data_IF_322262898986
#
_entry.id   IF_322262898986
#
_cell.length_a   1.000
_cell.length_b   1.000
_cell.length_c   1.000
_cell.angle_alpha   90.00
_cell.angle_beta   90.00
_cell.angle_gamma   90.00
#
_symmetry.space_group_name_H-M   'P 1'
#
loop_
_entity.id
_entity.type
_entity.pdbx_description
1 polymer ?
#
# COMPACT_ATOMS: atom_id res chain seq x y z
N UNK A 1 -6.67 1.85 -11.09
CA UNK A 1 -5.51 1.55 -9.46
C UNK A 1 -4.27 2.03 -10.31
N UNK A 2 -2.85 2.56 -9.48
CA UNK A 2 -2.39 2.90 -10.07
C UNK A 2 -1.53 1.87 -11.01
N UNK A 3 -0.92 1.99 -11.86
CA UNK A 3 -0.22 0.77 -12.80
C UNK A 3 1.20 0.79 -12.36
N UNK A 4 2.19 2.03 -11.55
CA UNK A 4 3.39 1.85 -11.57
C UNK A 4 2.83 0.96 -9.68
N UNK A 5 2.72 1.15 -8.94
CA UNK A 5 2.43 0.47 -7.62
C UNK A 5 2.15 -1.05 -8.22
N UNK A 6 1.07 -1.65 -9.18
CA UNK A 6 0.68 -2.62 -9.29
C UNK A 6 2.46 -3.26 -9.95
N UNK A 7 2.97 -2.26 -10.35
CA UNK A 7 4.38 -3.06 -11.42
C UNK A 7 5.29 -3.27 -9.91
N UNK A 8 5.52 -2.37 -9.25
CA UNK A 8 6.01 -2.54 -7.80
C UNK A 8 5.74 -3.61 -6.99
N UNK A 9 4.75 -3.59 -6.57
CA UNK A 9 3.41 -5.16 -6.27
C UNK A 9 4.41 -6.67 -6.93
N UNK A 10 4.37 -6.60 -8.07
CA UNK A 10 4.42 -7.79 -8.98
C UNK A 10 5.64 -8.36 -8.44
N UNK A 11 6.64 -7.02 -8.78
CA UNK A 11 8.19 -7.63 -8.78
C UNK A 11 8.82 -7.44 -7.55
N UNK A 12 7.99 -7.46 -6.35
CA UNK A 12 7.89 -7.50 -5.09
C UNK A 12 7.43 -9.17 -4.86
N UNK A 13 6.98 -9.97 -5.72
CA UNK A 13 6.16 -11.01 -5.43
C UNK A 13 5.08 -10.94 -4.56
N UNK A 14 4.29 -9.92 -4.48
CA UNK A 14 2.86 -9.45 -4.07
C UNK A 14 1.64 -9.72 -5.00
N UNK A 15 0.60 -10.15 -4.53
CA UNK A 15 -0.62 -10.16 -4.83
C UNK A 15 -1.52 -9.29 -4.75
N UNK A 16 -2.04 -8.27 -5.28
CA UNK A 16 -2.72 -7.40 -5.07
C UNK A 16 -4.51 -7.68 -5.24
N UNK A 17 -5.09 -7.75 -4.28
CA UNK A 17 -6.71 -8.02 -4.61
C UNK A 17 -8.07 -6.78 -4.09
N UNK A 18 -8.96 -6.91 -5.05
CA UNK A 18 -9.83 -6.19 -4.68
C UNK A 18 -11.15 -6.95 -4.25
N UNK A 19 -11.64 -6.37 -2.76
CA UNK A 19 -12.40 -7.62 -2.06
C UNK A 19 -13.34 -6.78 -1.09
N UNK A 20 -14.64 -7.28 -1.38
CA UNK A 20 -15.45 -6.83 -0.27
C UNK A 20 -15.15 -7.26 1.77
N UNK A 21 -14.42 -6.16 1.80
CA UNK A 21 -13.53 -6.44 3.24
C UNK A 21 -14.86 -5.91 4.28
N UNK A 22 -15.39 -7.12 4.97
CA UNK A 22 -15.89 -7.27 6.15
C UNK A 22 -15.59 -6.60 7.33
N UNK A 23 -14.43 -5.70 7.43
CA UNK A 23 -14.05 -4.82 8.13
C UNK A 23 -14.06 -3.52 7.59
N UNK A 24 -13.89 -2.64 8.81
CA UNK A 24 -13.67 -0.99 8.62
C UNK A 24 -12.03 -0.77 7.47
N UNK A 25 -11.14 -1.63 7.70
CA UNK A 25 -9.97 -1.51 6.90
C UNK A 25 -10.09 -1.01 5.69
N UNK A 26 -9.06 -0.50 5.10
CA UNK A 26 -9.72 0.26 3.62
C UNK A 26 -8.34 -0.73 2.96
N UNK A 27 -7.44 -1.38 3.72
CA UNK A 27 -6.26 -2.28 3.36
C UNK A 27 -6.03 -3.18 4.10
N UNK A 28 -5.35 -4.03 3.76
CA UNK A 28 -4.56 -5.33 4.42
C UNK A 28 -3.49 -6.38 3.96
N UNK A 29 -2.29 -5.85 4.58
CA UNK A 29 -0.98 -6.96 4.42
C UNK A 29 -1.30 -8.27 4.74
N UNK A 30 -1.23 -9.36 4.64
CA UNK A 30 -0.98 -10.48 5.22
C UNK A 30 -0.12 -11.45 4.15
N UNK A 31 1.32 -11.45 4.74
CA UNK A 31 2.53 -12.41 3.69
C UNK A 31 2.52 -11.42 2.55
N UNK A 32 2.70 -12.11 1.33
CA UNK A 32 3.09 -11.77 0.13
C UNK A 32 1.73 -11.33 -0.36
N UNK A 33 0.31 -10.77 0.31
CA UNK A 33 -0.70 -10.61 -0.52
C UNK A 33 -1.40 -9.69 0.11
N UNK A 34 -1.84 -8.42 -0.73
CA UNK A 34 -2.58 -6.76 -0.38
C UNK A 34 -3.47 -7.35 -0.66
N UNK A 35 -4.58 -7.29 0.16
CA UNK A 35 -6.32 -6.68 0.27
C UNK A 35 -7.06 -5.57 0.15
N UNK A 36 -7.51 -4.81 -0.81
CA UNK A 36 -7.89 -3.47 -0.66
C UNK A 36 -9.40 -3.85 -0.65
N UNK A 37 -10.05 -2.68 0.16
CA UNK A 37 -11.68 -2.61 0.29
C UNK A 37 -12.00 -2.09 -1.55
N UNK A 38 -13.39 -2.77 -1.50
CA UNK A 38 -13.80 -2.89 -2.84
C UNK A 38 -14.65 -1.11 -2.97
N UNK A 39 -14.89 -0.76 -1.77
CA UNK A 39 -15.79 0.23 -1.26
C UNK A 39 -15.10 1.92 -1.18
N UNK A 40 -13.82 1.59 -2.03
CA UNK A 40 -12.55 3.05 -2.16
C UNK A 40 -12.88 3.38 -3.29
N UNK A 41 -12.63 4.77 -3.40
CA UNK A 41 -12.52 5.72 -4.42
C UNK A 41 -11.15 5.09 -5.32
N UNK A 42 -10.95 5.51 -6.61
CA UNK A 42 -9.57 5.47 -7.36
C UNK A 42 -8.81 6.35 -6.05
N UNK A 43 -8.86 7.20 -5.62
CA UNK A 43 -7.25 8.12 -5.22
C UNK A 43 -7.43 7.48 -3.49
N UNK A 44 -8.50 6.50 -3.02
CA UNK A 44 -8.40 5.97 -1.91
C UNK A 44 -7.52 4.54 -2.17
N UNK A 45 -8.12 4.45 -3.04
CA UNK A 45 -7.12 2.65 -3.64
C UNK A 45 -6.56 2.70 -3.65
N UNK A 46 -5.41 3.73 -4.46
CA UNK A 46 -4.28 3.67 -4.57
C UNK A 46 -3.32 4.56 -3.47
N UNK A 47 -3.97 5.43 -2.73
CA UNK A 47 -2.86 5.90 -1.45
C UNK A 47 -3.06 4.42 -0.69
N UNK A 48 -3.91 3.61 -0.48
CA UNK A 48 -4.17 2.50 0.69
C UNK A 48 -3.12 1.56 -0.15
N UNK A 49 -2.52 1.58 -1.31
CA UNK A 49 -2.04 0.20 -2.08
C UNK A 49 -0.80 0.71 -1.72
N UNK A 50 -0.21 2.20 -1.64
CA UNK A 50 0.77 2.56 -1.43
C UNK A 50 1.53 2.19 -0.04
N UNK A 51 0.48 2.59 0.88
CA UNK A 51 0.81 2.51 2.17
C UNK A 51 1.09 0.79 2.32
N UNK A 52 0.12 -0.29 1.80
CA UNK A 52 0.67 -1.31 2.11
C UNK A 52 1.86 -1.63 1.54
N UNK A 53 1.92 -1.16 0.63
CA UNK A 53 3.57 -1.51 -0.25
C UNK A 53 4.64 -0.96 0.43
N UNK A 54 4.51 -0.10 1.65
CA UNK A 54 5.71 0.99 1.81
C UNK A 54 5.59 -0.32 3.75
N UNK A 55 4.38 -0.72 3.69
CA UNK A 55 4.88 -1.59 5.03
C UNK A 55 5.34 -2.76 4.93
N UNK A 56 4.98 -3.24 3.45
CA UNK A 56 5.93 -4.60 3.24
C UNK A 56 7.41 -4.00 3.10
N UNK A 57 7.84 -2.93 2.00
CA UNK A 57 8.96 -2.97 2.14
C UNK A 57 10.24 -2.17 2.68
N UNK A 58 8.85 -1.52 3.94
CA UNK A 58 10.28 -1.23 5.32
C UNK A 58 10.20 -2.11 6.70
N UNK A 59 9.17 -2.89 6.45
CA UNK A 59 9.15 -3.72 7.79
C UNK A 59 8.77 -5.37 7.47
N UNK A 60 9.44 -5.91 8.37
CA UNK A 60 9.27 -7.38 8.33
C UNK A 60 8.63 -8.07 9.83
N UNK A 61 7.55 -8.77 9.98
CA UNK A 61 6.84 -9.51 11.23
C UNK A 61 5.88 -8.59 11.46
N UNK A 62 5.28 -9.14 12.08
CA UNK A 62 4.09 -8.49 12.86
C UNK A 62 4.33 -6.73 13.88
N UNK A 63 3.92 -6.17 12.93
CA UNK A 63 3.59 -4.74 13.18
C UNK A 63 2.83 -3.86 13.82
N UNK A 64 1.22 -4.61 14.08
CA UNK A 64 0.54 -4.19 15.00
C UNK A 64 0.74 -4.05 16.01
N UNK A 65 1.66 -5.39 16.42
CA UNK A 65 1.69 -5.60 18.16
C UNK A 65 3.07 -4.68 18.64
N UNK A 66 3.64 -3.90 17.88
CA UNK A 66 5.43 -3.69 18.06
C UNK A 66 4.89 -2.57 18.88
N UNK A 67 6.16 -1.94 19.84
CA UNK A 67 6.37 -0.93 20.55
C UNK A 67 6.65 0.15 19.60
N UNK A 68 7.39 -0.15 18.53
CA UNK A 68 7.52 0.94 17.52
C UNK A 68 6.11 1.47 16.64
N UNK A 69 5.09 0.67 16.73
CA UNK A 69 4.18 0.91 15.38
C UNK A 69 3.94 2.09 15.33
N UNK A 70 3.94 3.23 15.79
CA UNK A 70 3.39 4.15 15.68
C UNK A 70 4.43 5.21 14.71
N UNK A 71 5.75 4.73 15.25
CA UNK A 71 7.06 4.66 13.93
C UNK A 71 7.06 4.52 12.68
N UNK A 72 6.66 2.96 12.80
CA UNK A 72 6.35 2.21 11.32
C UNK A 72 5.05 2.60 10.43
N UNK A 73 3.83 3.36 11.04
CA UNK A 73 2.59 3.78 10.45
C UNK A 73 3.51 5.10 9.45
N UNK A 74 4.22 5.83 10.52
CA UNK A 74 5.01 7.23 10.13
C UNK A 74 5.80 7.04 8.84
N UNK A 75 6.44 5.95 9.15
CA UNK A 75 7.48 5.87 7.75
C UNK A 75 6.49 5.62 6.49
N UNK A 76 5.79 4.33 6.80
CA UNK A 76 4.68 3.58 5.65
C UNK A 76 4.27 5.11 5.18
N UNK A 77 3.47 5.47 5.51
CA UNK A 77 2.71 7.10 5.16
C UNK A 77 3.83 7.83 4.39
N UNK A 78 4.88 8.45 5.00
CA UNK A 78 5.66 8.97 4.18
C UNK A 78 6.56 8.12 2.65
N UNK A 79 6.52 6.76 2.76
CA UNK A 79 6.89 6.09 1.56
C UNK A 79 5.85 6.40 0.30
N UNK A 80 4.44 6.26 1.31
CA UNK A 80 3.73 5.78 0.28
C UNK A 80 3.37 7.12 -0.34
N UNK A 81 3.45 8.28 0.57
CA UNK A 81 3.50 9.34 -0.13
C UNK A 81 4.39 9.87 -1.61
N UNK A 82 5.83 9.15 -1.27
CA UNK A 82 6.75 9.51 -2.00
C UNK A 82 6.37 9.04 -3.08
N UNK A 83 6.06 7.44 -3.22
CA UNK A 83 5.48 6.50 -4.34
C UNK A 83 4.13 7.37 -4.93
N UNK A 84 3.54 8.10 -4.72
CA UNK A 84 2.47 8.25 -5.24
C UNK A 84 3.17 9.71 -6.21
N UNK A 85 3.70 10.35 -5.53
CA UNK A 85 4.66 11.37 -6.01
C UNK A 85 5.32 11.50 -7.43
N UNK A 86 6.12 10.22 -7.20
CA UNK A 86 6.78 9.33 -8.63
C UNK A 86 5.85 8.83 -9.65
N UNK A 87 4.72 8.16 -9.22
CA UNK A 87 3.25 7.89 -10.12
C UNK A 87 3.13 9.34 -10.63
N UNK A 88 2.55 9.86 -10.00
CA UNK A 88 2.51 11.59 -11.03
C UNK A 88 3.18 11.95 -11.73
N UNK A 89 4.44 12.48 -10.97
CA UNK A 89 5.13 12.76 -12.05
C UNK A 89 5.85 11.67 -13.28
N UNK A 90 5.71 10.53 -13.36
CA UNK A 90 6.19 9.91 -14.46
C UNK A 90 5.05 10.06 -15.59
N UNK A 91 3.38 10.06 -14.75
CA UNK A 91 2.33 10.54 -16.16
C UNK A 91 2.42 11.93 -16.41
N UNK A 92 3.28 12.72 -15.77
CA UNK A 92 3.40 14.35 -16.00
C UNK A 92 4.27 14.24 -17.19
N UNK A 93 5.30 13.23 -17.94
CA UNK A 93 6.28 13.27 -18.48
C UNK A 93 6.08 12.54 -19.94
N UNK A 94 5.05 11.68 -20.03
CA UNK A 94 4.27 11.07 -21.26
C UNK A 94 3.23 12.21 -22.21
#
# INVERSE_FOLDING_TARGET
MSEILLKIAIHNGIVVKILSLNSKSKGLLKNNKIAISDKLNYQETNFTLAHELSHFILHKGNTLNNSLHKEYEKQANELAILLLKLDNTLFASL
#
